data_IF_773987630844
#
_entry.id   IF_773987630844
#
_cell.length_a   1.000
_cell.length_b   1.000
_cell.length_c   1.000
_cell.angle_alpha   90.00
_cell.angle_beta   90.00
_cell.angle_gamma   90.00
#
_symmetry.space_group_name_H-M   'P 1'
#
loop_
_entity.id
_entity.type
_entity.pdbx_description
1 polymer ?
#
# COMPACT_ATOMS: atom_id res chain seq x y z
N UNK A 1 -43.23 -28.38 25.29
CA UNK A 1 -42.64 -27.32 25.09
C UNK A 1 -41.32 -27.18 24.05
N UNK A 2 -41.29 -27.08 22.96
CA UNK A 2 -40.40 -27.20 22.64
C UNK A 2 -39.71 -25.84 22.10
N UNK A 3 -38.48 -25.63 22.38
CA UNK A 3 -37.76 -24.46 22.31
C UNK A 3 -37.70 -24.18 20.65
N UNK A 4 -38.12 -23.24 20.34
CA UNK A 4 -37.77 -22.61 19.07
C UNK A 4 -36.13 -22.54 18.67
N UNK A 5 -35.64 -23.20 17.93
CA UNK A 5 -33.72 -23.13 17.56
C UNK A 5 -34.52 -21.82 16.27
N UNK A 6 -34.52 -20.39 16.14
CA UNK A 6 -34.55 -19.84 15.04
C UNK A 6 -33.89 -18.33 15.42
N UNK A 7 -32.96 -17.88 15.47
CA UNK A 7 -32.27 -16.77 15.60
C UNK A 7 -33.21 -15.74 14.45
N UNK A 8 -33.53 -14.29 15.33
CA UNK A 8 -33.83 -13.27 14.57
C UNK A 8 -32.76 -12.91 13.24
N UNK A 9 -33.70 -12.56 11.77
CA UNK A 9 -33.39 -11.71 11.05
C UNK A 9 -33.07 -10.67 11.56
N UNK A 10 -31.49 -10.12 11.45
CA UNK A 10 -31.25 -8.41 11.65
C UNK A 10 -31.48 -7.60 10.17
N UNK A 11 -32.34 -6.38 10.63
CA UNK A 11 -32.62 -5.26 9.66
C UNK A 11 -31.43 -4.25 9.74
N UNK A 12 -31.16 -4.28 8.31
CA UNK A 12 -29.80 -2.99 8.29
C UNK A 12 -30.33 -1.48 8.54
N UNK A 13 -30.36 -0.85 9.48
CA UNK A 13 -30.61 0.18 9.88
C UNK A 13 -30.01 1.31 9.04
N UNK A 14 -29.91 2.29 8.22
CA UNK A 14 -28.60 3.40 7.30
C UNK A 14 -28.83 4.23 9.01
N UNK A 15 -27.18 4.07 9.52
CA UNK A 15 -26.55 4.53 10.47
C UNK A 15 -26.13 6.13 9.91
N UNK A 16 -26.66 7.38 10.69
CA UNK A 16 -26.03 8.77 10.21
C UNK A 16 -24.61 8.75 10.00
N UNK A 17 -24.00 9.34 9.40
CA UNK A 17 -22.32 9.58 9.25
C UNK A 17 -22.27 10.18 10.25
N UNK A 18 -21.03 10.62 10.87
CA UNK A 18 -20.23 12.10 11.54
C UNK A 18 -20.05 12.67 10.42
N UNK A 19 -20.34 14.03 10.44
CA UNK A 19 -19.97 15.20 8.88
C UNK A 19 -18.42 15.42 9.52
N UNK A 20 -17.58 15.34 10.59
CA UNK A 20 -16.47 15.42 10.82
C UNK A 20 -15.86 14.11 11.41
N UNK A 21 -14.92 13.69 11.19
CA UNK A 21 -13.66 12.35 11.88
C UNK A 21 -12.54 12.93 11.83
N UNK A 22 -12.22 13.05 13.09
CA UNK A 22 -10.89 13.04 13.35
C UNK A 22 -9.70 12.29 13.01
N UNK A 23 -8.58 12.32 12.24
CA UNK A 23 -7.28 11.72 11.84
C UNK A 23 -7.38 10.31 12.56
N UNK A 24 -6.98 10.43 14.00
CA UNK A 24 -6.41 9.33 14.92
C UNK A 24 -7.33 8.68 14.89
N UNK A 25 -8.74 8.69 14.71
CA UNK A 25 -9.85 7.55 14.72
C UNK A 25 -9.83 6.81 13.52
N UNK A 26 -9.20 6.90 12.66
CA UNK A 26 -9.02 6.66 10.89
C UNK A 26 -8.30 5.28 11.76
N UNK A 27 -7.02 5.66 12.26
CA UNK A 27 -5.94 4.86 12.62
C UNK A 27 -6.13 3.76 13.61
N UNK A 28 -7.03 3.95 14.74
CA UNK A 28 -7.69 2.64 14.98
C UNK A 28 -7.95 1.65 14.47
N UNK A 29 -8.34 1.54 13.13
CA UNK A 29 -8.97 0.40 12.45
C UNK A 29 -7.64 -0.26 11.62
N UNK A 30 -7.04 -1.01 12.55
CA UNK A 30 -5.92 -2.44 11.96
C UNK A 30 -5.22 -2.56 10.63
N UNK A 31 -3.99 -1.81 11.06
CA UNK A 31 -3.51 -2.74 10.43
C UNK A 31 -3.30 -4.24 10.26
N UNK A 32 -3.02 -4.46 8.52
CA UNK A 32 -3.09 -5.68 9.10
C UNK A 32 -1.50 -6.84 9.45
N UNK A 33 -2.13 -7.76 9.92
CA UNK A 33 -1.24 -8.20 10.18
C UNK A 33 0.03 -8.73 9.86
N UNK A 34 -0.39 -9.01 8.77
CA UNK A 34 0.90 -9.44 7.94
C UNK A 34 1.61 -8.26 7.63
N UNK A 35 1.02 -7.20 6.89
CA UNK A 35 2.07 -6.28 6.65
C UNK A 35 2.64 -5.23 7.83
N UNK A 36 2.04 -5.30 9.16
CA UNK A 36 3.01 -4.77 9.58
C UNK A 36 4.21 -5.72 10.06
N UNK A 37 4.14 -7.15 9.89
CA UNK A 37 5.81 -7.65 10.55
C UNK A 37 6.16 -7.70 9.16
N UNK A 38 6.05 -7.71 7.66
CA UNK A 38 6.52 -7.73 6.78
C UNK A 38 7.09 -6.15 6.52
N UNK A 39 6.55 -4.71 7.11
CA UNK A 39 6.95 -3.77 7.65
C UNK A 39 7.65 -3.40 8.39
N UNK A 40 7.92 -4.16 9.11
CA UNK A 40 9.30 -4.27 10.73
C UNK A 40 10.52 -4.95 9.96
N UNK A 41 10.28 -6.33 8.90
CA UNK A 41 11.32 -6.95 8.42
C UNK A 41 12.13 -5.80 7.49
N UNK A 42 11.14 -4.90 6.59
CA UNK A 42 11.51 -4.40 5.91
C UNK A 42 12.59 -3.01 6.05
N UNK A 43 11.47 -2.42 7.89
CA UNK A 43 12.61 -1.50 8.37
C UNK A 43 13.87 -2.12 8.82
N UNK A 44 14.06 -3.65 9.68
CA UNK A 44 15.41 -3.92 9.89
C UNK A 44 16.29 -4.19 8.64
N UNK A 45 16.01 -4.59 7.61
CA UNK A 45 16.98 -4.84 6.32
C UNK A 45 17.37 -3.56 5.73
N UNK A 46 16.90 -2.05 6.13
CA UNK A 46 16.88 -0.60 5.77
C UNK A 46 16.64 -1.19 4.21
N UNK A 47 14.87 -1.56 4.20
CA UNK A 47 15.41 -1.91 2.62
C UNK A 47 15.03 -0.57 1.61
N UNK A 48 14.87 0.74 2.06
CA UNK A 48 14.02 1.35 1.80
C UNK A 48 15.51 2.04 0.46
N UNK A 49 16.62 2.38 1.78
CA UNK A 49 18.03 2.51 1.52
C UNK A 49 18.72 1.65 0.64
N UNK A 50 18.30 0.76 0.75
CA UNK A 50 18.59 -0.84 -0.13
C UNK A 50 17.96 -0.59 -1.66
N UNK A 51 16.66 -0.39 -1.76
CA UNK A 51 16.21 -0.04 -3.11
C UNK A 51 16.56 1.26 -3.60
N UNK A 52 16.77 2.29 -2.85
CA UNK A 52 17.18 3.28 -3.15
C UNK A 52 18.63 3.44 -4.07
N UNK A 53 19.78 3.17 -3.50
CA UNK A 53 21.34 2.71 -3.80
C UNK A 53 21.04 1.90 -5.08
N UNK A 54 20.70 1.06 -5.49
CA UNK A 54 20.21 0.24 -6.81
C UNK A 54 19.39 1.08 -7.64
N UNK A 55 18.34 1.83 -7.62
CA UNK A 55 17.86 2.47 -8.22
C UNK A 55 18.35 3.68 -8.89
N UNK A 56 19.44 4.43 -8.12
CA UNK A 56 20.05 5.26 -8.29
C UNK A 56 20.46 6.03 -9.58
N UNK A 57 20.89 5.02 -10.34
CA UNK A 57 21.48 5.44 -11.62
C UNK A 57 19.85 5.81 -12.65
N UNK A 58 18.92 5.56 -12.16
CA UNK A 58 17.63 5.81 -13.01
C UNK A 58 17.35 7.11 -12.76
N UNK A 59 17.82 7.63 -11.76
CA UNK A 59 17.12 9.09 -11.14
C UNK A 59 17.93 10.52 -11.73
N UNK A 60 17.57 11.68 -11.83
CA UNK A 60 18.38 12.17 -11.64
C UNK A 60 18.49 13.38 -10.35
N UNK A 61 19.43 13.71 -10.17
CA UNK A 61 19.37 14.36 -8.74
C UNK A 61 18.52 15.40 -8.29
N UNK A 62 18.47 16.41 -9.17
CA UNK A 62 17.16 17.34 -9.27
C UNK A 62 16.55 17.71 -10.49
N UNK A 63 15.38 17.17 -10.56
CA UNK A 63 14.65 17.07 -11.81
C UNK A 63 13.41 17.10 -11.43
N UNK A 64 12.71 18.65 -11.93
CA UNK A 64 10.97 18.80 -11.45
C UNK A 64 10.60 18.01 -10.31
N UNK A 65 9.06 17.57 -9.88
CA UNK A 65 8.74 17.16 -8.66
C UNK A 65 8.92 15.74 -8.78
N UNK A 66 9.71 15.44 -7.37
CA UNK A 66 10.01 14.14 -6.59
C UNK A 66 9.32 13.14 -7.25
N UNK A 67 9.43 12.08 -7.60
CA UNK A 67 8.65 10.72 -8.02
C UNK A 67 8.80 10.25 -6.84
N UNK A 68 7.52 9.34 -6.00
CA UNK A 68 7.65 8.31 -5.63
C UNK A 68 8.76 7.59 -5.04
N UNK A 69 9.13 7.10 -3.98
CA UNK A 69 10.58 6.77 -3.40
C UNK A 69 10.98 4.80 -4.06
N UNK A 70 11.91 4.76 -4.84
CA UNK A 70 12.09 3.21 -4.71
C UNK A 70 12.07 2.75 -4.12
N UNK A 71 11.84 2.23 -2.72
CA UNK A 71 11.41 1.68 -1.63
C UNK A 71 9.64 1.39 -1.99
N UNK A 72 9.09 2.57 -1.53
CA UNK A 72 7.72 2.59 -2.16
C UNK A 72 7.23 1.67 -2.88
N UNK A 73 7.91 2.03 -4.17
CA UNK A 73 7.42 1.05 -5.34
C UNK A 73 7.67 -0.58 -5.19
N UNK A 74 8.54 -1.01 -4.63
CA UNK A 74 8.80 -2.35 -4.49
C UNK A 74 7.95 -2.81 -3.51
N UNK A 75 7.26 -1.89 -2.39
CA UNK A 75 6.03 -2.16 -1.63
C UNK A 75 4.83 -2.82 -2.40
N UNK A 76 4.30 -1.80 -3.47
CA UNK A 76 3.30 -1.96 -4.01
C UNK A 76 3.50 -3.21 -5.16
N UNK A 77 4.47 -3.75 -5.25
CA UNK A 77 4.64 -4.52 -6.31
C UNK A 77 4.29 -6.56 -4.96
N UNK A 78 4.72 -6.09 -3.96
CA UNK A 78 4.75 -7.09 -3.13
C UNK A 78 3.72 -7.05 -2.44
N UNK A 79 2.63 -6.07 -2.68
CA UNK A 79 0.83 -6.07 -2.44
C UNK A 79 0.32 -6.73 -3.32
N UNK A 80 1.04 -6.65 -4.67
CA UNK A 80 0.03 -7.25 -5.60
C UNK A 80 0.64 -8.75 -5.82
N UNK A 81 2.20 -8.87 -5.39
CA UNK A 81 2.22 -10.44 -5.14
C UNK A 81 1.14 -11.59 -3.90
N UNK A 82 1.07 -11.05 -2.94
CA UNK A 82 0.69 -11.36 -1.89
C UNK A 82 -1.12 -11.26 -2.18
N UNK A 83 -1.31 -10.11 -2.47
CA UNK A 83 -3.05 -10.45 -3.07
C UNK A 83 -3.55 -10.74 -4.84
N UNK A 84 -2.15 -11.59 -5.08
CA UNK A 84 -2.56 -12.32 -6.62
C UNK A 84 -3.22 -11.37 -7.65
N UNK A 85 -2.47 -9.83 -7.41
CA UNK A 85 -2.97 -8.56 -8.57
C UNK A 85 -1.68 -8.69 -9.14
N UNK A 86 -1.81 -8.88 -10.50
CA UNK A 86 -1.25 -9.11 -11.71
C UNK A 86 -0.67 -7.59 -12.27
N UNK A 87 -2.12 -6.24 -12.20
CA UNK A 87 -1.57 -5.79 -13.10
C UNK A 87 -1.47 -4.52 -12.00
N UNK A 88 -0.47 -3.38 -12.86
CA UNK A 88 -0.26 -1.50 -11.77
C UNK A 88 -1.24 -1.01 -12.16
N UNK A 89 -2.17 -1.34 -12.39
CA UNK A 89 -3.85 -0.72 -11.93
C UNK A 89 -4.49 -1.24 -11.41
N UNK A 90 -4.59 -2.40 -11.05
CA UNK A 90 -5.16 -3.28 -9.39
C UNK A 90 -4.73 -2.85 -8.51
N UNK A 91 -3.05 -3.23 -8.40
CA UNK A 91 -2.12 -2.18 -7.22
C UNK A 91 -2.44 -1.27 -6.86
N UNK A 92 -2.23 -0.26 -8.14
CA UNK A 92 -2.55 1.36 -7.58
C UNK A 92 -4.25 1.37 -7.29
N UNK A 93 -5.39 0.84 -7.67
CA UNK A 93 -6.30 0.87 -6.84
C UNK A 93 -6.52 0.28 -6.11
N UNK A 94 -6.20 -1.13 -5.50
CA UNK A 94 -5.81 -1.72 -3.60
C UNK A 94 -5.12 -0.75 -2.94
N UNK A 95 -4.26 -0.05 -3.26
CA UNK A 95 -3.21 0.55 -2.47
C UNK A 95 -4.25 1.96 -2.19
N UNK A 96 -4.42 2.59 -2.86
CA UNK A 96 -5.01 3.92 -3.23
C UNK A 96 -6.68 3.75 -2.41
N UNK A 97 -7.37 2.40 -2.03
CA UNK A 97 -8.90 2.12 -1.68
C UNK A 97 -8.09 1.86 -0.15
N UNK A 98 -6.92 1.32 0.42
CA UNK A 98 -6.87 0.96 1.66
C UNK A 98 -6.26 1.08 2.59
N UNK A 99 -7.00 2.40 3.68
CA UNK A 99 -6.38 2.85 4.59
C UNK A 99 -5.08 2.10 5.23
N UNK A 100 -5.44 1.24 5.96
CA UNK A 100 -4.92 0.19 6.30
C UNK A 100 -3.36 -0.90 5.68
N UNK A 101 -3.51 -0.51 4.42
CA UNK A 101 -2.41 -0.53 3.82
C UNK A 101 -1.06 0.57 3.54
N UNK A 102 -1.40 2.19 4.13
CA UNK A 102 -0.83 3.17 4.11
C UNK A 102 0.47 3.37 4.72
N UNK A 103 0.39 3.21 6.21
CA UNK A 103 1.48 2.18 6.90
C UNK A 103 2.50 1.47 6.32
N UNK A 104 1.80 0.22 5.47
CA UNK A 104 2.69 -0.71 4.91
C UNK A 104 3.83 0.38 3.95
N UNK A 105 2.90 0.87 2.85
CA UNK A 105 3.73 1.40 1.15
C UNK A 105 4.50 3.11 2.06
N UNK A 106 4.10 3.12 3.62
CA UNK A 106 4.87 4.26 4.03
C UNK A 106 4.71 5.63 3.20
N UNK A 107 3.22 6.27 2.99
CA UNK A 107 3.02 7.36 2.78
C UNK A 107 2.00 8.22 3.29
N UNK A 108 1.70 9.47 3.78
CA UNK A 108 0.98 10.19 4.53
C UNK A 108 -0.62 10.27 3.83
N UNK A 109 -1.39 10.71 4.42
CA UNK A 109 -2.75 11.23 4.15
C UNK A 109 -2.84 11.89 3.60
N UNK A 110 -1.93 13.15 3.06
CA UNK A 110 -2.11 14.56 2.67
C UNK A 110 -1.30 13.90 1.05
N UNK A 111 -0.65 13.50 1.09
CA UNK A 111 0.16 12.32 -0.07
C UNK A 111 -0.74 11.64 -0.90
N UNK A 112 -0.25 12.34 -2.63
CA UNK A 112 -0.76 12.24 -3.29
C UNK A 112 -1.49 10.51 -4.10
N UNK A 113 -2.52 10.07 -4.08
CA UNK A 113 -2.79 8.62 -4.52
C UNK A 113 -1.96 8.19 -5.37
N UNK A 114 -1.46 7.36 -5.30
CA UNK A 114 -0.46 6.22 -6.37
C UNK A 114 -1.41 5.84 -7.63
N UNK A 115 -1.23 6.74 -8.43
CA UNK A 115 -2.23 6.60 -9.60
C UNK A 115 -1.28 5.64 -10.57
N UNK A 116 -2.32 4.76 -11.76
CA UNK A 116 -1.75 4.44 -12.69
C UNK A 116 -0.71 4.47 -13.50
N UNK A 117 -0.33 6.07 -13.86
CA UNK A 117 0.93 6.64 -14.67
C UNK A 117 2.13 6.75 -13.97
N UNK A 118 1.79 7.01 -12.88
CA UNK A 118 3.07 6.95 -11.66
C UNK A 118 3.70 5.58 -11.84
N UNK A 119 3.17 4.30 -11.22
CA UNK A 119 3.21 2.99 -11.19
C UNK A 119 3.60 2.68 -12.57
N UNK A 120 2.99 2.81 -13.68
CA UNK A 120 3.62 2.25 -15.03
C UNK A 120 4.90 3.31 -15.92
N UNK A 121 4.88 4.24 -15.50
CA UNK A 121 6.17 5.61 -15.72
C UNK A 121 7.84 4.65 -14.47
N UNK A 122 6.77 4.35 -13.59
CA UNK A 122 8.16 3.53 -12.75
C UNK A 122 8.89 2.40 -13.35
N UNK A 123 7.52 1.59 -13.70
CA UNK A 123 8.11 0.15 -14.29
C UNK A 123 8.96 0.14 -15.44
N UNK A 124 8.99 1.10 -16.13
CA UNK A 124 10.09 1.64 -17.41
C UNK A 124 11.51 1.73 -16.99
N UNK A 125 11.27 2.33 -16.16
CA UNK A 125 12.56 3.10 -15.64
C UNK A 125 13.80 2.12 -15.25
N UNK A 126 13.69 0.97 -14.07
CA UNK A 126 14.33 -0.07 -13.70
C UNK A 126 14.14 -1.26 -14.53
N UNK A 127 15.93 -1.87 -14.87
CA UNK A 127 15.31 -2.67 -16.25
C UNK A 127 14.98 -4.13 -15.45
N UNK A 128 14.69 -5.14 -15.64
CA UNK A 128 14.22 -6.64 -15.86
C UNK A 128 15.61 -6.87 -14.41
N UNK A 129 16.91 -6.31 -14.70
CA UNK A 129 17.55 -7.63 -13.66
C UNK A 129 17.73 -6.71 -12.44
N UNK A 130 17.46 -5.30 -12.64
CA UNK A 130 17.07 -4.36 -11.13
C UNK A 130 15.85 -4.97 -10.86
N UNK A 131 14.58 -5.41 -11.00
CA UNK A 131 14.07 -5.61 -10.57
C UNK A 131 13.76 -6.60 -9.83
N UNK A 132 14.94 -8.06 -10.78
CA UNK A 132 15.12 -9.28 -10.25
C UNK A 132 16.13 -8.82 -8.55
N UNK A 133 17.38 -7.93 -9.04
CA UNK A 133 18.08 -7.73 -7.80
C UNK A 133 17.39 -7.11 -6.39
N UNK A 134 16.28 -6.59 -6.67
CA UNK A 134 15.53 -6.08 -5.77
C UNK A 134 15.19 -6.93 -5.28
N UNK A 135 14.01 -8.20 -5.65
CA UNK A 135 13.55 -9.04 -5.31
C UNK A 135 14.22 -10.24 -4.60
N UNK A 136 15.53 -10.31 -4.92
CA UNK A 136 16.22 -11.70 -4.57
C UNK A 136 16.83 -11.39 -3.13
#
# INVERSE_FOLDING_TARGET
MGRSLGMALGKHKPKQASLWVDTSHLRANGSHPLYQRVNEILEQANFGAYAERICRKYYAPTLGRPSIAPGVYFRCFRIGYFEEIDSERGIAYRVSDSLSLRQFWAVSMEERKLDRSTMSKRRRLPSSGTHQTVFR
#
